data_IF_012395855207
#
_entry.id   IF_012395855207
#
_cell.length_a   1.000
_cell.length_b   1.000
_cell.length_c   1.000
_cell.angle_alpha   90.00
_cell.angle_beta   90.00
_cell.angle_gamma   90.00
#
_symmetry.space_group_name_H-M   'P 1'
#
loop_
_entity.id
_entity.type
_entity.pdbx_description
1 polymer ?
#
# COMPACT_ATOMS: atom_id res chain seq x y z
N UNK A 1 42.76 14.26 -17.57
CA UNK A 1 42.86 14.57 -19.28
C UNK A 1 42.15 13.09 -20.01
N UNK A 2 40.64 12.94 -20.12
CA UNK A 2 40.19 12.38 -21.22
C UNK A 2 38.88 12.39 -20.62
N UNK A 3 37.85 13.45 -20.21
CA UNK A 3 36.20 13.77 -19.93
C UNK A 3 35.47 12.39 -21.28
N UNK A 4 35.40 11.56 -21.40
CA UNK A 4 34.17 11.51 -21.67
C UNK A 4 32.70 11.45 -21.25
N UNK A 5 32.45 12.54 -22.01
CA UNK A 5 30.74 12.68 -21.24
C UNK A 5 30.04 12.00 -21.71
N UNK A 6 29.09 10.92 -21.23
CA UNK A 6 28.19 10.45 -22.05
C UNK A 6 26.97 10.81 -21.46
N UNK A 7 26.71 11.66 -23.56
CA UNK A 7 25.47 12.43 -23.35
C UNK A 7 24.60 11.63 -23.67
N UNK A 8 23.56 10.81 -22.69
CA UNK A 8 22.20 9.87 -23.03
C UNK A 8 21.38 10.48 -23.40
N UNK A 9 20.98 10.70 -24.52
CA UNK A 9 20.27 11.10 -25.06
C UNK A 9 18.58 11.02 -24.34
N UNK A 10 18.03 11.97 -24.01
CA UNK A 10 16.52 11.79 -23.44
C UNK A 10 15.82 11.38 -24.98
N UNK A 11 15.33 10.48 -25.51
CA UNK A 11 14.23 10.25 -26.39
C UNK A 11 12.63 10.26 -25.34
N UNK A 12 12.32 11.42 -25.87
CA UNK A 12 10.89 11.71 -25.12
C UNK A 12 9.92 10.80 -25.67
N UNK A 13 9.39 9.67 -25.98
CA UNK A 13 8.09 8.80 -26.29
C UNK A 13 7.17 9.56 -25.30
N UNK A 14 5.92 10.86 -26.18
CA UNK A 14 5.22 11.24 -25.87
C UNK A 14 3.93 10.15 -26.53
N UNK A 15 3.63 9.01 -25.47
CA UNK A 15 1.99 8.23 -25.36
C UNK A 15 0.79 8.85 -25.43
N UNK A 16 0.29 8.88 -26.51
CA UNK A 16 -0.73 10.10 -26.06
C UNK A 16 -2.14 8.59 -25.35
N UNK A 17 -2.28 9.60 -24.31
CA UNK A 17 -3.12 9.17 -23.31
C UNK A 17 -4.87 9.30 -23.92
N UNK A 18 -5.48 8.15 -24.30
CA UNK A 18 -6.54 8.12 -24.03
C UNK A 18 -7.43 8.38 -22.93
N UNK A 19 -8.68 9.16 -22.60
CA UNK A 19 -9.49 9.22 -21.48
C UNK A 19 -10.31 8.21 -21.47
N UNK A 20 -9.98 7.13 -20.63
CA UNK A 20 -10.59 5.99 -19.95
C UNK A 20 -12.10 6.69 -19.49
N UNK A 21 -13.18 6.09 -20.44
CA UNK A 21 -14.08 7.05 -19.80
C UNK A 21 -14.78 5.99 -18.69
N UNK A 22 -15.24 6.66 -17.53
CA UNK A 22 -15.44 5.78 -16.55
C UNK A 22 -16.90 4.96 -16.63
N UNK A 23 -17.04 3.82 -16.53
CA UNK A 23 -18.09 3.24 -16.49
C UNK A 23 -19.06 3.36 -15.44
N UNK A 24 -20.60 3.95 -15.46
CA UNK A 24 -21.19 4.12 -14.64
C UNK A 24 -21.53 3.00 -13.72
N UNK A 25 -21.15 3.07 -13.22
CA UNK A 25 -21.05 1.75 -11.87
C UNK A 25 -22.19 1.88 -10.84
N UNK A 26 -23.04 0.75 -11.51
CA UNK A 26 -24.42 0.64 -10.45
C UNK A 26 -23.32 0.71 -8.65
N UNK A 27 -24.55 1.76 -7.73
CA UNK A 27 -24.35 1.53 -6.59
C UNK A 27 -24.25 0.05 -5.62
N UNK A 28 -22.96 -0.70 -5.19
CA UNK A 28 -22.46 -2.22 -4.95
C UNK A 28 -23.50 -1.94 -3.35
N UNK A 29 -24.45 -2.92 -2.80
CA UNK A 29 -24.94 -3.15 -1.27
C UNK A 29 -23.78 -3.17 -0.68
N UNK A 30 -24.15 -2.09 0.44
CA UNK A 30 -22.74 -2.36 1.56
C UNK A 30 -22.78 -3.56 2.15
N UNK A 31 -21.33 -3.78 2.06
CA UNK A 31 -21.03 -5.11 2.52
C UNK A 31 -21.52 -5.26 4.15
N UNK A 32 -21.86 -6.00 4.82
CA UNK A 32 -22.37 -6.69 6.39
C UNK A 32 -21.23 -6.31 6.79
N UNK A 33 -20.87 -5.15 7.96
CA UNK A 33 -20.03 -5.24 8.69
C UNK A 33 -19.91 -6.36 9.87
N UNK A 34 -21.15 -7.47 10.32
CA UNK A 34 -20.73 -8.41 10.76
C UNK A 34 -20.33 -9.71 10.03
N UNK A 35 -20.40 -9.72 9.40
CA UNK A 35 -19.20 -10.96 8.04
C UNK A 35 -17.91 -11.89 8.39
N UNK A 36 -18.17 -12.40 8.78
CA UNK A 36 -16.49 -13.36 9.40
C UNK A 36 -15.71 -13.55 8.30
N UNK A 37 -14.64 -12.97 8.17
CA UNK A 37 -13.73 -13.10 7.24
C UNK A 37 -12.41 -13.94 8.01
N UNK A 38 -12.17 -15.48 7.57
CA UNK A 38 -10.84 -15.73 7.77
C UNK A 38 -9.73 -15.90 6.66
N UNK A 39 -8.74 -14.95 7.47
CA UNK A 39 -7.59 -14.86 6.20
C UNK A 39 -6.71 -15.05 7.08
N UNK A 40 -5.46 -16.34 6.16
CA UNK A 40 -3.91 -16.79 6.54
C UNK A 40 -3.16 -15.57 6.27
N UNK A 41 -2.22 -14.79 7.51
CA UNK A 41 -1.60 -14.29 7.48
C UNK A 41 -0.25 -15.18 7.83
N UNK A 42 0.66 -14.99 6.77
CA UNK A 42 1.86 -15.59 6.95
C UNK A 42 2.70 -14.79 8.01
N UNK A 43 3.68 -15.99 8.74
CA UNK A 43 4.79 -15.06 9.76
C UNK A 43 6.01 -14.87 8.54
N UNK A 44 6.78 -13.75 8.78
CA UNK A 44 7.60 -13.33 7.02
C UNK A 44 8.83 -14.55 8.58
N UNK A 45 9.93 -14.92 7.95
CA UNK A 45 10.80 -15.54 9.06
C UNK A 45 10.80 -16.54 9.53
N UNK A 46 9.47 -17.13 9.96
CA UNK A 46 8.71 -18.14 10.64
C UNK A 46 9.24 -19.41 9.78
N UNK A 47 9.81 -20.06 10.03
CA UNK A 47 9.86 -21.76 9.68
C UNK A 47 8.73 -22.25 10.17
N UNK A 48 7.45 -22.25 11.05
CA UNK A 48 6.00 -22.36 11.55
C UNK A 48 5.64 -21.82 10.33
N UNK A 49 4.39 -22.75 10.13
CA UNK A 49 3.47 -21.96 9.34
C UNK A 49 2.89 -20.45 9.53
N UNK A 50 2.02 -20.20 8.12
CA UNK A 50 1.22 -19.04 8.62
C UNK A 50 0.20 -19.10 9.80
N UNK A 51 -0.33 -17.94 10.03
CA UNK A 51 -1.81 -18.06 11.39
C UNK A 51 -3.02 -17.91 10.53
N UNK A 52 -3.87 -18.43 10.96
CA UNK A 52 -5.39 -18.75 10.03
C UNK A 52 -5.85 -17.88 11.02
N UNK A 53 -6.42 -15.87 10.97
CA UNK A 53 -6.93 -14.73 11.62
C UNK A 53 -8.27 -15.32 11.23
N UNK A 54 -9.94 -15.10 11.47
CA UNK A 54 -10.92 -14.91 11.42
C UNK A 54 -11.31 -13.31 12.25
N UNK A 55 -12.03 -12.70 11.56
CA UNK A 55 -12.39 -11.53 12.26
C UNK A 55 -13.08 -11.01 11.25
N UNK A 56 -14.49 -9.93 11.91
CA UNK A 56 -15.60 -9.37 11.31
C UNK A 56 -15.45 -8.24 10.29
N UNK A 57 -15.81 -8.17 9.58
CA UNK A 57 -15.44 -6.85 8.17
C UNK A 57 -15.54 -5.67 9.16
N UNK A 58 -15.64 -5.18 10.01
CA UNK A 58 -15.77 -3.72 10.94
C UNK A 58 -14.19 -4.20 11.83
N UNK A 59 -14.16 -5.48 11.82
CA UNK A 59 -12.59 -5.49 12.87
C UNK A 59 -11.64 -5.76 12.20
N UNK A 60 -11.46 -5.80 11.18
CA UNK A 60 -10.99 -5.70 9.71
C UNK A 60 -10.76 -4.21 9.50
N UNK A 61 -11.43 -3.58 9.07
CA UNK A 61 -11.47 -2.45 8.44
C UNK A 61 -10.90 -1.59 10.10
N UNK A 62 -11.26 -1.76 11.47
CA UNK A 62 -10.44 -1.05 12.36
C UNK A 62 -9.20 -1.25 12.22
N UNK A 63 -8.82 -2.41 11.80
CA UNK A 63 -7.17 -2.96 12.59
C UNK A 63 -6.36 -2.08 11.11
N UNK A 64 -6.93 -2.29 9.80
CA UNK A 64 -6.39 -1.36 9.42
C UNK A 64 -6.34 -0.01 8.84
N UNK A 65 -7.38 0.59 9.86
CA UNK A 65 -6.87 1.78 10.32
C UNK A 65 -5.91 2.55 11.02
N UNK A 66 -6.11 1.58 12.14
CA UNK A 66 -4.73 1.09 13.32
C UNK A 66 -3.52 1.04 12.34
N UNK A 67 -3.42 0.01 11.56
CA UNK A 67 -2.04 -0.07 10.95
C UNK A 67 -1.35 1.51 9.82
N UNK A 68 -2.53 1.75 9.35
CA UNK A 68 -2.28 2.96 8.82
C UNK A 68 -1.91 3.94 9.37
N UNK A 69 -2.35 4.25 10.54
CA UNK A 69 -2.63 5.63 11.39
C UNK A 69 -0.93 5.24 11.86
N UNK A 70 -0.27 3.65 12.62
CA UNK A 70 0.77 3.51 13.08
C UNK A 70 2.20 3.73 12.09
N UNK A 71 1.71 3.52 10.61
CA UNK A 71 2.88 4.07 9.47
C UNK A 71 2.91 5.68 9.26
N UNK A 72 1.95 6.57 9.06
CA UNK A 72 1.77 7.87 9.23
C UNK A 72 2.60 8.13 10.22
N UNK A 73 2.28 7.60 11.57
CA UNK A 73 2.74 8.38 12.42
C UNK A 73 4.49 8.12 12.34
N UNK A 74 5.13 6.70 11.97
CA UNK A 74 6.51 6.80 11.56
C UNK A 74 6.78 7.33 10.88
N UNK A 75 6.60 7.49 9.71
CA UNK A 75 6.54 8.49 8.68
C UNK A 75 6.90 9.64 9.16
N UNK A 76 5.42 10.36 9.52
CA UNK A 76 6.18 11.60 10.06
C UNK A 76 7.47 12.11 11.14
N UNK A 77 7.43 11.36 11.72
CA UNK A 77 8.61 11.66 12.93
C UNK A 77 9.63 11.50 12.64
N UNK A 78 10.35 11.28 11.23
CA UNK A 78 11.40 11.31 10.31
C UNK A 78 12.95 11.86 11.41
N UNK A 79 12.37 12.93 11.47
CA UNK A 79 13.54 13.54 12.83
C UNK A 79 13.62 12.82 13.87
N UNK A 80 14.41 11.79 14.11
CA UNK A 80 14.91 10.95 15.50
C UNK A 80 16.42 12.09 15.84
N UNK A 81 15.90 12.17 17.08
CA UNK A 81 16.62 13.54 17.95
C UNK A 81 18.04 12.47 18.08
N UNK A 82 19.15 13.33 17.50
CA UNK A 82 19.99 12.60 17.13
C UNK A 82 20.95 11.36 15.50
N UNK A 83 19.78 11.28 15.04
CA UNK A 83 19.85 11.06 14.03
C UNK A 83 19.94 11.70 12.64
N UNK A 84 19.51 12.99 12.96
CA UNK A 84 19.03 14.29 11.52
C UNK A 84 17.82 13.95 11.07
N UNK A 85 17.88 15.25 10.58
CA UNK A 85 16.69 15.53 8.80
C UNK A 85 17.38 15.41 8.02
#
# INVERSE_FOLDING_TARGET
MRSLRYAIVLTALIGSAAPALADDAKPRPKADPNRLICEDQPVLGSRLGGKRICLTRAQWDDKYRQERQMIERSQVNSCQKGAGC
#
